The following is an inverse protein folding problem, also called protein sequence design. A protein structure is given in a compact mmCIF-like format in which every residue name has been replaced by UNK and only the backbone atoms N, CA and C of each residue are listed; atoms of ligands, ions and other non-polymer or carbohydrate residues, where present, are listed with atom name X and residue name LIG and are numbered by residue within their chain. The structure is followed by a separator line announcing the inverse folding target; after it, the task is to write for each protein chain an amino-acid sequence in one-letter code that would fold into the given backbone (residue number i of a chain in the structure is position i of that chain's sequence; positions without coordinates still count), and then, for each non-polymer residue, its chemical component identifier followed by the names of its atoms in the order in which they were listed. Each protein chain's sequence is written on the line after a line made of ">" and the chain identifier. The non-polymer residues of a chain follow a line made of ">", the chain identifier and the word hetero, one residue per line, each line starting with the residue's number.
data_IF_525399380168
#
_entry.id   IF_525399380168
#
_cell.length_a   1.000
_cell.length_b   1.000
_cell.length_c   1.000
_cell.angle_alpha   90.00
_cell.angle_beta   90.00
_cell.angle_gamma   90.00
#
_symmetry.space_group_name_H-M   'P 1'
#
loop_
_entity.id
_entity.type
_entity.pdbx_description
1 polymer ?
#
# COMPACT_ATOMS: atom_id res chain seq x y z
N UNK A 1 4.93 5.72 14.65
CA UNK A 1 4.49 5.23 13.48
C UNK A 1 4.76 3.32 13.43
N UNK A 2 3.43 2.56 13.41
CA UNK A 2 3.74 1.18 13.11
C UNK A 2 2.11 1.14 11.60
N UNK A 3 3.14 0.17 10.85
CA UNK A 3 2.39 -0.22 9.49
C UNK A 3 1.36 -1.66 10.08
N UNK A 4 0.82 -1.49 9.90
CA UNK A 4 0.47 -3.61 9.92
C UNK A 4 -0.79 -3.54 8.40
N UNK A 5 -0.61 -5.06 7.95
CA UNK A 5 -1.37 -5.96 7.40
C UNK A 5 -2.73 -6.11 8.76
N UNK A 6 -3.91 -5.33 7.29
CA UNK A 6 -5.27 -6.17 8.16
C UNK A 6 -5.60 -7.02 7.47
N UNK A 7 -6.08 -8.10 8.51
CA UNK A 7 -6.75 -9.61 8.12
C UNK A 7 -8.17 -9.78 9.13
N UNK A 8 -7.86 -8.98 9.91
CA UNK A 8 -9.41 -9.33 10.69
C UNK A 8 -10.38 -8.90 10.14
N UNK A 9 -11.38 -9.11 10.00
CA UNK A 9 -12.89 -9.07 9.61
C UNK A 9 -13.19 -7.52 10.22
N UNK A 10 -13.06 -7.62 11.63
CA UNK A 10 -13.62 -6.18 12.42
C UNK A 10 -12.91 -5.16 12.16
N UNK A 11 -11.34 -5.14 11.41
CA UNK A 11 -10.31 -4.21 11.21
C UNK A 11 -10.59 -3.87 10.13
N UNK A 12 -10.82 -4.80 9.00
CA UNK A 12 -11.83 -4.55 7.38
C UNK A 12 -12.37 -3.21 7.28
N UNK A 13 -14.04 -3.68 8.24
CA UNK A 13 -14.82 -2.99 7.93
C UNK A 13 -14.57 -1.27 8.69
N UNK A 14 -13.54 -1.31 9.81
CA UNK A 14 -12.87 0.10 10.14
C UNK A 14 -12.20 0.58 9.14
N UNK A 15 -11.12 0.08 8.45
CA UNK A 15 -10.62 0.76 7.79
C UNK A 15 -11.26 1.12 6.40
N UNK A 16 -12.34 0.21 6.38
CA UNK A 16 -13.47 1.03 5.22
C UNK A 16 -13.81 1.92 5.71
N UNK A 17 -14.46 1.99 6.91
CA UNK A 17 -15.14 3.57 7.63
C UNK A 17 -13.76 4.64 7.36
N UNK A 18 -12.85 4.12 7.45
CA UNK A 18 -11.34 5.75 7.50
C UNK A 18 -11.26 5.83 6.33
N UNK A 19 -11.64 4.74 5.12
CA UNK A 19 -11.20 5.34 3.92
C UNK A 19 -12.67 5.96 3.45
N UNK A 20 -13.74 5.70 3.58
CA UNK A 20 -15.20 6.68 3.43
C UNK A 20 -14.73 8.27 4.13
N UNK A 21 -14.62 8.11 5.51
CA UNK A 21 -14.47 9.14 6.01
C UNK A 21 -13.01 10.44 5.39
N UNK A 22 -11.96 9.67 5.05
CA UNK A 22 -11.13 10.24 4.10
C UNK A 22 -11.83 10.47 2.77
N UNK A 23 -12.18 10.08 2.08
CA UNK A 23 -13.00 10.62 0.89
C UNK A 23 -13.57 11.74 1.11
N UNK A 24 -14.73 11.56 2.23
CA UNK A 24 -15.90 12.58 2.45
C UNK A 24 -15.25 13.98 2.93
N UNK A 25 -13.89 14.02 3.55
CA UNK A 25 -13.51 15.07 4.13
C UNK A 25 -12.14 15.82 3.81
N UNK A 26 -11.30 14.52 3.25
CA UNK A 26 -9.92 15.06 2.84
C UNK A 26 -9.80 14.95 0.95
N UNK A 27 -11.26 14.16 0.52
CA UNK A 27 -10.91 13.57 -0.91
C UNK A 27 -11.06 14.51 -1.89
N UNK A 28 -10.95 14.06 -2.87
CA UNK A 28 -10.91 15.35 -4.43
C UNK A 28 -12.00 15.39 -4.56
N UNK A 29 -13.10 15.48 -4.10
CA UNK A 29 -14.89 15.56 -4.38
C UNK A 29 -15.21 14.72 -5.54
N UNK A 30 -14.60 13.51 -5.84
CA UNK A 30 -15.26 12.38 -6.35
C UNK A 30 -15.85 11.10 -5.55
N UNK A 31 -16.91 10.81 -6.24
CA UNK A 31 -17.46 9.33 -5.56
C UNK A 31 -17.38 8.27 -6.65
N UNK A 32 -17.19 7.16 -6.04
CA UNK A 32 -17.78 5.95 -7.21
C UNK A 32 -18.95 5.90 -7.66
N UNK A 33 -19.19 5.40 -8.95
CA UNK A 33 -20.45 5.43 -9.94
C UNK A 33 -21.21 4.50 -9.17
N UNK A 34 -22.41 4.82 -9.27
CA UNK A 34 -23.35 3.77 -8.30
C UNK A 34 -23.71 2.26 -9.52
N UNK A 35 -23.09 2.28 -10.60
CA UNK A 35 -22.60 0.62 -10.87
C UNK A 35 -21.69 0.05 -10.92
N UNK A 36 -20.36 1.07 -9.87
CA UNK A 36 -18.92 0.51 -9.97
C UNK A 36 -19.21 -0.46 -8.39
N UNK A 37 -18.62 -1.55 -8.20
CA UNK A 37 -17.70 -2.15 -7.58
C UNK A 37 -16.64 -2.24 -7.17
N UNK A 38 -15.82 -0.96 -7.88
CA UNK A 38 -14.27 -1.89 -8.17
C UNK A 38 -13.89 -1.17 -6.70
N UNK A 39 -14.22 0.17 -5.44
CA UNK A 39 -13.36 0.00 -4.45
C UNK A 39 -13.98 -1.24 -3.49
N UNK A 40 -15.03 -1.76 -3.50
CA UNK A 40 -15.93 -2.71 -2.35
C UNK A 40 -15.06 -4.23 -2.74
N UNK A 41 -14.69 -4.51 -4.37
CA UNK A 41 -13.56 -5.28 -4.62
C UNK A 41 -12.39 -5.33 -4.44
N UNK A 42 -11.81 -4.51 -4.23
CA UNK A 42 -10.25 -3.63 -3.46
C UNK A 42 -10.47 -4.19 -1.89
N UNK A 43 -11.73 -3.66 -1.27
CA UNK A 43 -11.83 -3.95 -0.13
C UNK A 43 -11.99 -5.52 0.27
N UNK A 44 -12.64 -6.07 -0.43
CA UNK A 44 -12.72 -7.70 -0.38
C UNK A 44 -11.64 -8.39 -0.25
N UNK A 45 -10.49 -8.20 -1.84
CA UNK A 45 -9.83 -9.31 -2.17
C UNK A 45 -8.50 -8.53 -1.96
N UNK A 46 -8.31 -7.50 -1.73
CA UNK A 46 -7.02 -6.81 -1.68
C UNK A 46 -6.12 -6.77 -0.53
N UNK A 47 -4.99 -7.04 0.01
CA UNK A 47 -4.04 -6.92 1.01
C UNK A 47 -4.14 -5.22 1.79
N UNK A 48 -4.86 -4.95 2.21
CA UNK A 48 -5.16 -3.92 3.23
C UNK A 48 -4.26 -3.54 4.54
N UNK A 49 -3.44 -2.27 4.15
CA UNK A 49 -2.04 -1.82 4.98
C UNK A 49 -2.52 -0.87 5.93
N UNK A 50 -2.64 -0.40 6.89
CA UNK A 50 -2.89 0.56 7.85
C UNK A 50 -1.62 1.22 8.43
N UNK A 51 -1.71 2.65 8.71
CA UNK A 51 -0.51 3.11 9.39
C UNK A 51 -0.90 3.47 10.80
N UNK A 52 -0.75 3.43 11.98
CA UNK A 52 -0.86 3.95 13.32
C UNK A 52 0.15 4.76 13.60
N UNK A 53 -0.47 5.99 14.37
CA UNK A 53 0.81 6.80 15.24
C UNK A 53 1.91 5.84 16.13
N UNK A 54 1.25 5.09 17.15
CA UNK A 54 1.79 4.35 18.15
C UNK A 54 1.58 2.83 17.67
N UNK A 55 2.73 2.33 18.24
CA UNK A 55 2.38 1.00 18.56
C UNK A 55 1.43 0.70 19.26
N UNK A 56 0.92 -0.66 18.64
CA UNK A 56 -0.60 -1.49 19.69
C UNK A 56 -1.49 -0.61 20.12
N UNK A 57 -1.40 0.82 19.02
CA UNK A 57 -2.50 1.39 18.79
C UNK A 57 -3.66 0.71 18.54
N UNK A 58 -5.16 0.62 18.74
CA UNK A 58 -6.52 -0.06 18.65
C UNK A 58 -6.62 0.06 17.00
N UNK A 59 -7.39 -0.60 16.31
CA UNK A 59 -8.09 -0.39 14.77
C UNK A 59 -8.65 1.03 14.59
N UNK A 60 -9.32 1.83 15.39
CA UNK A 60 -9.61 3.09 15.37
C UNK A 60 -9.39 4.06 15.27
N UNK A 61 -7.63 3.96 15.40
CA UNK A 61 -6.53 5.22 15.42
C UNK A 61 -5.81 5.08 13.96
N UNK A 62 -6.33 3.79 12.87
CA UNK A 62 -5.51 4.30 11.51
C UNK A 62 -5.59 5.54 11.32
N UNK A 63 -4.48 6.12 10.87
CA UNK A 63 -3.98 7.35 10.45
C UNK A 63 -4.14 7.53 8.92
N UNK A 64 -3.55 6.46 8.39
CA UNK A 64 -3.98 6.39 6.80
C UNK A 64 -3.68 5.23 6.58
N UNK A 65 -3.92 4.23 5.48
CA UNK A 65 -4.33 3.32 4.66
C UNK A 65 -3.72 3.15 3.30
N UNK A 66 -3.54 2.18 3.19
CA UNK A 66 -3.54 1.81 1.25
C UNK A 66 -4.06 0.26 1.03
N UNK A 67 -4.56 -0.02 -0.23
CA UNK A 67 -4.73 -1.56 -0.76
C UNK A 67 -3.78 -2.21 -1.86
N UNK A 68 -2.80 -3.32 -1.90
CA UNK A 68 -2.56 -3.69 -2.96
C UNK A 68 -3.01 -4.85 -3.46
N UNK A 69 -2.92 -5.20 -4.60
CA UNK A 69 -3.52 -6.43 -5.14
C UNK A 69 -1.75 -6.87 -6.07
N UNK A 70 -2.11 -8.28 -6.27
CA UNK A 70 -1.57 -8.47 -7.66
C UNK A 70 -2.68 -9.27 -8.45
N UNK A 71 -2.14 -9.22 -9.55
CA UNK A 71 -3.39 -9.50 -10.89
C UNK A 71 -4.45 -11.12 -11.00
N UNK A 72 -3.33 -11.68 -10.44
CA UNK A 72 -3.64 -13.10 -10.21
C UNK A 72 -4.98 -13.35 -8.97
N UNK A 73 -5.02 -12.79 -8.30
CA UNK A 73 -5.65 -12.68 -6.77
C UNK A 73 -7.09 -11.48 -7.27
N UNK A 74 -6.70 -9.98 -7.88
CA UNK A 74 -7.93 -9.67 -8.48
C UNK A 74 -7.52 -9.03 -10.22
N UNK A 75 -7.87 -8.87 -10.52
CA UNK A 75 -8.01 -8.76 -12.23
C UNK A 75 -7.71 -7.32 -12.08
N UNK A 76 -6.88 -6.89 -13.19
CA UNK A 76 -6.11 -4.95 -13.43
C UNK A 76 -7.65 -4.52 -13.41
N UNK A 77 -7.79 -3.43 -12.88
CA UNK A 77 -8.80 -2.05 -12.60
C UNK A 77 -9.37 -1.60 -13.89
N UNK A 78 -8.81 -1.90 -14.99
CA UNK A 78 -8.78 -1.46 -16.39
C UNK A 78 -7.94 -2.01 -17.14
N UNK A 79 -8.26 -2.36 -18.36
CA UNK A 79 -7.73 -3.04 -19.30
C UNK A 79 -7.01 -2.72 -19.94
N UNK A 80 -6.13 -1.56 -19.68
CA UNK A 80 -5.12 -0.80 -19.94
C UNK A 80 -3.73 -0.35 -19.02
N UNK A 81 -2.54 -0.33 -18.51
CA UNK A 81 -1.93 -0.77 -20.10
C UNK A 81 -1.99 -2.41 -20.02
N UNK A 82 -1.49 -2.84 -21.26
CA UNK A 82 -1.07 -4.51 -21.40
C UNK A 82 0.26 -4.90 -20.55
N UNK A 83 -0.03 -5.92 -19.38
CA UNK A 83 0.84 -6.49 -18.78
C UNK A 83 0.63 -8.33 -18.94
N UNK A 84 0.56 -8.56 -20.01
CA UNK A 84 0.49 -9.87 -20.19
C UNK A 84 1.78 -10.60 -19.95
N UNK A 85 2.97 -9.57 -20.49
CA UNK A 85 4.26 -9.74 -20.38
C UNK A 85 4.78 -10.36 -19.13
N UNK A 86 4.21 -10.02 -18.39
CA UNK A 86 4.30 -10.58 -16.91
C UNK A 86 3.79 -11.60 -16.20
N UNK A 87 4.09 -12.71 -14.93
CA UNK A 87 3.12 -13.32 -14.40
C UNK A 87 1.92 -12.31 -13.76
N UNK A 88 0.95 -12.84 -13.46
CA UNK A 88 -0.14 -11.96 -12.85
C UNK A 88 0.28 -11.68 -11.63
N UNK A 89 0.85 -12.42 -10.95
CA UNK A 89 1.34 -12.38 -9.35
C UNK A 89 2.22 -11.40 -9.24
N UNK A 90 3.08 -11.41 -9.88
CA UNK A 90 4.20 -10.53 -9.85
C UNK A 90 3.92 -8.83 -10.59
N UNK A 91 2.74 -8.38 -10.91
CA UNK A 91 2.25 -7.20 -10.82
C UNK A 91 1.28 -6.70 -10.04
N UNK A 92 1.51 -5.84 -9.25
CA UNK A 92 0.94 -5.39 -8.05
C UNK A 92 0.22 -4.19 -8.54
N UNK A 93 -1.11 -4.03 -8.03
CA UNK A 93 -1.73 -2.81 -8.59
C UNK A 93 -2.34 -1.86 -7.34
N UNK A 94 -1.94 -0.79 -7.37
CA UNK A 94 -1.69 -0.15 -6.00
C UNK A 94 -2.76 0.88 -6.06
N UNK A 95 -3.83 0.98 -5.16
CA UNK A 95 -5.32 1.54 -5.13
C UNK A 95 -5.76 1.63 -3.43
N UNK A 96 -6.35 2.48 -3.31
CA UNK A 96 -6.86 3.37 -2.13
C UNK A 96 -6.53 3.69 -0.89
N UNK A 97 -5.24 4.69 -1.77
CA UNK A 97 -4.29 5.31 -0.76
C UNK A 97 -4.75 6.57 0.09
N UNK A 98 -5.34 6.40 1.39
CA UNK A 98 -5.93 7.29 2.33
C UNK A 98 -5.48 7.88 3.28
N UNK A 99 -5.70 8.81 3.67
CA UNK A 99 -4.79 9.82 5.01
C UNK A 99 -5.99 10.49 5.40
N UNK A 100 -6.15 10.06 6.67
CA UNK A 100 -6.61 11.21 8.08
C UNK A 100 -5.89 11.79 9.08
N UNK A 101 -4.64 11.80 8.44
CA UNK A 101 -3.68 12.93 9.27
C UNK A 101 -2.33 13.66 8.50
N UNK A 102 -2.25 14.48 8.33
CA UNK A 102 -1.32 15.51 7.50
C UNK A 102 -0.45 14.73 7.20
N UNK A 103 0.44 14.40 6.26
CA UNK A 103 1.88 14.26 5.80
C UNK A 103 1.52 12.76 6.41
N UNK A 104 1.05 11.90 7.15
CA UNK A 104 0.55 10.16 6.85
C UNK A 104 0.80 9.42 5.64
N UNK A 105 -0.29 10.08 4.48
CA UNK A 105 -0.38 9.77 2.99
C UNK A 105 0.96 9.84 2.42
N UNK A 106 2.10 10.41 2.67
CA UNK A 106 3.39 10.42 2.27
C UNK A 106 4.25 9.51 2.94
N UNK A 107 3.85 9.19 4.53
CA UNK A 107 4.68 7.96 4.63
C UNK A 107 4.18 6.92 4.40
N UNK A 108 2.82 6.67 4.10
CA UNK A 108 2.03 5.52 3.17
C UNK A 108 2.75 5.39 1.98
N UNK A 109 3.06 6.06 1.42
CA UNK A 109 3.96 5.49 -0.06
C UNK A 109 5.28 5.56 -0.07
N UNK A 110 6.01 5.64 1.00
CA UNK A 110 7.39 5.21 1.58
C UNK A 110 7.29 3.89 1.79
N UNK A 111 6.44 3.29 2.51
CA UNK A 111 6.35 2.46 3.48
C UNK A 111 5.49 1.22 2.51
N UNK A 112 4.33 1.46 1.32
CA UNK A 112 3.93 0.90 0.35
C UNK A 112 5.43 0.08 -0.91
N UNK A 113 6.66 1.37 -0.78
CA UNK A 113 7.25 0.61 -1.52
C UNK A 113 8.67 -0.75 -1.04
N UNK A 114 8.31 -0.53 0.60
CA UNK A 114 8.77 -1.55 0.97
C UNK A 114 7.93 -2.48 1.24
N UNK A 115 6.79 -2.56 1.27
CA UNK A 115 5.82 -3.50 1.51
C UNK A 115 6.00 -4.49 -0.42
N UNK A 116 5.86 -3.57 -1.24
CA UNK A 116 6.40 -3.90 -2.79
C UNK A 116 7.60 -4.98 -2.81
N UNK A 117 8.78 -4.71 -2.29
CA UNK A 117 9.48 -5.36 -2.18
C UNK A 117 9.60 -6.57 -1.56
N UNK A 118 9.00 -6.78 -0.29
CA UNK A 118 8.88 -7.60 0.57
C UNK A 118 7.80 -8.84 0.04
N UNK A 119 7.08 -8.53 -1.18
CA UNK A 119 5.90 -9.19 -2.30
C UNK A 119 6.29 -9.63 -3.57
N UNK A 120 7.80 -9.34 -3.72
CA UNK A 120 8.66 -9.54 -4.65
C UNK A 120 7.77 -9.09 -6.11
N UNK A 121 7.34 -7.69 -6.15
CA UNK A 121 6.33 -7.25 -7.23
C UNK A 121 8.00 -6.95 -8.42
N UNK A 122 7.30 -7.28 -9.71
CA UNK A 122 8.23 -6.90 -10.59
C UNK A 122 7.41 -5.84 -11.66
N UNK A 123 6.41 -5.41 -11.54
CA UNK A 123 5.97 -4.09 -11.54
C UNK A 123 4.85 -3.10 -10.62
N UNK A 124 4.80 -2.37 -10.31
CA UNK A 124 3.48 -1.73 -9.97
C UNK A 124 3.01 -0.97 -10.84
N UNK A 125 1.26 -1.00 -10.89
CA UNK A 125 0.39 -0.18 -11.80
C UNK A 125 -0.36 0.78 -11.16
N UNK A 126 -0.89 1.60 -11.09
CA UNK A 126 -1.60 2.74 -10.39
C UNK A 126 -2.32 3.63 -11.29
N UNK A 127 -3.50 3.90 -11.06
CA UNK A 127 -4.90 5.35 -11.81
C UNK A 127 -4.36 6.49 -11.03
N UNK A 128 -3.46 7.24 -11.20
CA UNK A 128 -3.60 8.57 -11.11
C UNK A 128 -4.76 9.41 -11.56
N UNK A 129 -5.77 10.43 -10.45
CA UNK A 129 -6.09 11.07 -11.26
C UNK A 129 -5.44 12.24 -12.06
N UNK A 130 -5.53 12.64 -13.58
CA UNK A 130 -5.28 13.40 -14.44
C UNK A 130 -6.31 14.95 -14.47
N UNK A 131 -7.75 14.39 -14.43
CA UNK A 131 -8.69 15.08 -14.20
C UNK A 131 -9.67 15.22 -13.79
N UNK A 132 -10.70 15.86 -12.61
CA UNK A 132 -10.32 17.65 -12.75
C UNK A 132 -9.01 17.99 -12.39
N UNK A 133 -8.41 17.48 -11.38
CA UNK A 133 -7.08 17.79 -10.42
C UNK A 133 -5.74 16.77 -11.02
N UNK A 134 -4.79 17.23 -11.38
CA UNK A 134 -3.84 16.43 -11.89
C UNK A 134 -3.05 16.12 -10.55
N UNK A 135 -2.76 14.70 -10.52
CA UNK A 135 -2.45 14.62 -9.08
C UNK A 135 -0.76 13.17 -9.71
N UNK A 136 -0.82 13.19 -11.11
CA UNK A 136 0.62 12.36 -11.53
C UNK A 136 1.66 13.30 -10.87
N UNK A 137 2.21 14.42 -10.77
CA UNK A 137 3.27 14.81 -10.31
C UNK A 137 3.50 14.15 -9.09
N UNK A 138 3.09 13.81 -8.00
CA UNK A 138 3.22 13.10 -6.59
C UNK A 138 3.70 11.62 -6.87
N UNK A 139 3.07 11.07 -8.14
CA UNK A 139 3.85 9.68 -8.51
C UNK A 139 4.87 10.07 -9.04
N UNK A 140 5.08 10.56 -10.05
CA UNK A 140 6.29 10.90 -10.95
C UNK A 140 7.69 11.15 -10.28
N UNK A 141 7.29 11.99 -9.14
CA UNK A 141 8.86 12.22 -8.50
C UNK A 141 9.04 10.44 -7.52
N UNK A 142 8.38 9.96 -7.66
CA UNK A 142 8.62 8.29 -7.31
C UNK A 142 9.06 7.69 -8.24
N UNK A 143 9.15 7.97 -9.41
CA UNK A 143 9.90 7.30 -10.24
C UNK A 143 8.82 6.59 -11.34
N UNK A 144 7.35 6.56 -10.97
CA UNK A 144 6.43 6.43 -12.43
C UNK A 144 6.55 7.15 -13.13
N UNK A 145 5.91 6.12 -14.66
CA UNK A 145 5.79 6.95 -16.13
C UNK A 145 4.59 6.67 -16.22
N UNK A 146 4.23 7.53 -17.36
CA UNK A 146 2.61 6.89 -18.35
C UNK A 146 3.00 5.61 -18.60
N UNK A 147 1.91 5.05 -18.32
CA UNK A 147 1.71 3.92 -19.18
C UNK A 147 1.22 3.22 -20.07
N UNK A 148 0.42 4.06 -20.65
CA UNK A 148 -0.26 4.35 -21.69
C UNK A 148 -1.08 5.67 -22.11
N UNK A 149 -1.76 6.18 -23.01
CA UNK A 149 -3.06 7.32 -23.51
C UNK A 149 -3.56 7.45 -22.11
N UNK A 150 -4.00 8.69 -21.70
CA UNK A 150 -4.75 8.98 -20.12
C UNK A 150 -6.41 8.20 -20.64
N UNK A 151 -7.01 7.74 -19.69
CA UNK A 151 -8.18 6.82 -19.74
C UNK A 151 -9.23 7.77 -19.35
N UNK A 152 -10.46 7.97 -19.71
CA UNK A 152 -11.97 8.14 -18.64
C UNK A 152 -11.92 7.07 -18.25
N UNK A 153 -11.90 7.47 -16.74
CA UNK A 153 -12.07 6.34 -15.80
C UNK A 153 -13.94 5.82 -15.61
N UNK A 154 -14.49 4.59 -15.58
CA UNK A 154 -15.68 4.62 -15.76
C UNK A 154 -16.46 4.10 -14.37
N UNK A 155 -15.40 4.25 -13.31
CA UNK A 155 -15.46 4.20 -12.28
C UNK A 155 -16.20 5.19 -11.05
N UNK A 156 -15.63 5.93 -11.49
CA UNK A 156 -16.14 7.28 -10.75
C UNK A 156 -16.25 8.65 -11.42
N UNK A 157 -16.79 9.47 -10.82
CA UNK A 157 -17.79 10.95 -10.72
C UNK A 157 -17.43 11.73 -10.08
N UNK A 158 -17.21 12.90 -10.49
CA UNK A 158 -17.40 14.47 -9.63
C UNK A 158 -18.38 14.47 -9.06
N UNK A 159 -18.56 15.38 -8.00
CA UNK A 159 -20.10 15.11 -6.79
C UNK A 159 -21.06 16.32 -7.90
N UNK A 160 -20.92 16.28 -8.89
CA UNK A 160 -21.92 16.84 -9.78
C UNK A 160 -21.74 15.78 -11.27
N UNK A 161 -21.58 14.88 -10.96
CA UNK A 161 -21.65 14.13 -11.71
C UNK A 161 -20.69 14.05 -13.17
N UNK A 162 -19.57 15.03 -13.14
CA UNK A 162 -18.19 15.15 -14.22
C UNK A 162 -17.95 13.96 -14.12
N UNK A 163 -17.19 13.97 -15.70
CA UNK A 163 -16.14 12.83 -15.99
C UNK A 163 -14.59 12.59 -14.94
N UNK A 164 -13.96 11.82 -14.95
CA UNK A 164 -12.86 11.53 -14.18
C UNK A 164 -12.26 11.12 -15.38
N UNK A 165 -10.67 11.30 -15.31
CA UNK A 165 -10.05 11.29 -16.42
C UNK A 165 -8.29 11.05 -15.31
N UNK A 166 -8.38 9.21 -15.47
CA UNK A 166 -6.81 9.16 -15.25
C UNK A 166 -5.72 8.76 -15.93
N UNK A 167 -4.72 8.76 -15.63
CA UNK A 167 -3.48 8.16 -15.88
C UNK A 167 -3.35 6.85 -15.54
N UNK A 168 -2.73 6.03 -16.14
CA UNK A 168 -2.33 4.94 -16.03
C UNK A 168 -0.97 4.93 -15.83
N UNK A 169 -0.36 4.54 -14.92
CA UNK A 169 1.17 5.17 -14.44
C UNK A 169 2.08 3.54 -14.09
N UNK A 170 3.20 3.52 -14.19
CA UNK A 170 4.01 2.04 -14.40
C UNK A 170 4.98 2.26 -13.51
N UNK A 171 5.55 1.69 -12.67
CA UNK A 171 7.04 1.39 -12.11
C UNK A 171 7.11 -0.11 -12.26
N UNK A 172 8.57 -0.25 -13.03
CA UNK A 172 9.07 -1.40 -13.44
C UNK A 172 10.85 -1.50 -13.61
N UNK A 173 11.59 -2.14 -13.66
CA UNK A 173 13.13 -2.86 -14.18
C UNK A 173 13.68 -1.66 -12.60
N UNK A 174 14.77 -0.86 -12.88
CA UNK A 174 15.73 -0.02 -12.23
C UNK A 174 15.11 0.79 -11.38
N UNK A 175 13.85 1.17 -12.25
CA UNK A 175 12.99 2.49 -11.23
C UNK A 175 12.18 1.77 -9.81
N UNK A 176 11.92 0.72 -10.22
CA UNK A 176 11.11 -0.29 -9.12
C UNK A 176 12.03 -0.76 -8.24
N UNK A 177 13.53 -1.19 -8.74
CA UNK A 177 14.17 -1.45 -7.87
C UNK A 177 14.65 -0.22 -6.69
N UNK A 178 14.68 1.17 -7.52
CA UNK A 178 15.11 2.26 -6.78
C UNK A 178 13.88 2.85 -5.66
N UNK A 179 12.69 2.44 -6.08
CA UNK A 179 11.67 2.53 -5.29
C UNK A 179 11.34 1.81 -3.98
N UNK A 180 12.04 0.55 -4.23
CA UNK A 180 11.93 -0.21 -3.01
C UNK A 180 13.29 -0.23 -1.93
N UNK A 181 14.08 0.29 -2.73
CA UNK A 181 14.94 0.48 -2.50
C UNK A 181 15.09 1.67 -0.73
N UNK A 182 14.44 2.86 -1.50
CA UNK A 182 13.89 4.39 -0.69
C UNK A 182 13.31 3.57 0.34
N UNK A 183 12.12 2.77 0.12
CA UNK A 183 10.89 2.82 1.03
C UNK A 183 11.72 1.76 2.29
N UNK A 184 12.72 0.59 1.80
CA UNK A 184 13.49 0.12 2.96
C UNK A 184 14.06 0.75 3.93
N UNK A 185 15.15 2.16 2.82
CA UNK A 185 15.77 3.19 3.62
C UNK A 185 14.78 3.77 4.78
N UNK A 186 13.73 4.40 4.04
CA UNK A 186 12.93 4.99 4.90
C UNK A 186 12.36 3.82 5.93
N UNK A 187 12.52 2.85 6.42
CA UNK A 187 11.63 1.90 7.33
C UNK A 187 12.91 1.34 8.30
N UNK A 188 13.86 1.43 7.98
CA UNK A 188 15.32 0.96 8.76
C UNK A 188 15.96 2.63 9.35
N UNK A 189 15.45 2.09 10.61
CA UNK A 189 15.75 3.81 11.95
C UNK A 189 17.14 3.79 11.71
N UNK A 190 17.16 4.99 11.02
CA UNK A 190 18.39 5.68 10.97
C UNK A 190 18.33 6.63 13.13
N UNK A 191 18.71 5.49 13.36
CA UNK A 191 18.96 6.26 14.64
C UNK A 191 20.33 6.00 15.46
N UNK A 192 21.29 7.01 15.17
CA UNK A 192 22.73 7.15 15.44
C UNK A 192 23.37 5.89 15.17
N UNK A 193 23.73 6.26 13.77
CA UNK A 193 25.23 5.18 13.11
C UNK A 193 24.44 4.21 12.96
N UNK A 194 23.22 3.57 13.03
CA UNK A 194 22.99 1.84 12.80
C UNK A 194 22.01 1.75 12.14
N UNK A 195 21.48 1.15 11.11
CA UNK A 195 20.27 0.55 10.31
C UNK A 195 20.28 -0.93 10.98
N UNK A 196 19.15 -0.55 11.90
CA UNK A 196 18.47 -1.72 12.81
C UNK A 196 17.14 -1.79 13.16
N UNK A 197 16.72 -3.42 12.21
CA UNK A 197 15.19 -3.69 12.33
C UNK A 197 15.02 -3.99 13.87
N UNK A 198 13.67 -3.67 14.68
CA UNK A 198 13.25 -4.27 15.67
C UNK A 198 13.03 -6.18 15.58
N UNK A 199 13.54 -6.56 15.80
CA UNK A 199 13.22 -8.01 15.81
C UNK A 199 12.37 -8.50 17.20
N UNK A 200 11.14 -8.76 17.48
CA UNK A 200 9.83 -9.10 18.52
C UNK A 200 10.19 -10.74 18.71
N UNK A 201 11.31 -10.86 18.60
CA UNK A 201 11.73 -12.26 19.00
C UNK A 201 11.95 -12.82 20.14
N UNK A 202 11.44 -14.05 20.97
CA UNK A 202 11.52 -14.18 22.37
C UNK A 202 12.03 -15.80 21.91
N UNK A 203 13.38 -15.73 22.25
CA UNK A 203 14.25 -16.83 21.80
C UNK A 203 14.13 -17.58 23.50
N UNK A 204 13.36 -19.24 23.81
CA UNK A 204 13.24 -19.59 25.39
C UNK A 204 14.74 -20.01 24.91
N UNK A 205 15.57 -19.47 26.09
CA UNK A 205 16.36 -20.10 26.25
C UNK A 205 16.81 -21.65 26.32
N UNK A 206 17.40 -23.00 26.11
CA UNK A 206 17.38 -23.87 26.44
C UNK A 206 18.00 -23.75 27.90
N UNK A 207 16.56 -24.47 28.65
CA UNK A 207 17.32 -24.81 30.46
C UNK A 207 18.76 -25.02 29.90
N UNK A 208 19.58 -25.05 30.91
CA UNK A 208 20.81 -25.83 31.23
C UNK A 208 20.85 -26.58 31.79
N UNK A 209 20.84 -27.65 31.53
CA UNK A 209 21.09 -29.10 31.63
C UNK A 209 22.59 -28.97 32.57
N UNK A 210 22.65 -28.76 33.60
CA UNK A 210 24.06 -29.24 34.36
C UNK A 210 24.79 -30.25 33.88
N UNK A 211 25.88 -30.20 33.26
CA UNK A 211 26.47 -30.93 33.24
C UNK A 211 26.65 -31.62 34.68
N UNK A 212 26.41 -32.70 34.88
CA UNK A 212 26.65 -33.39 36.33
C UNK A 212 27.74 -34.10 35.83
N UNK A 213 29.01 -33.45 36.89
CA UNK A 213 30.51 -34.02 36.77
C UNK A 213 30.98 -35.17 37.25
N UNK A 214 30.62 -36.31 36.97
CA UNK A 214 31.15 -37.75 37.44
C UNK A 214 32.19 -36.90 38.14
N UNK A 215 32.69 -37.27 39.11
CA UNK A 215 33.60 -37.50 39.76
C UNK A 215 34.20 -38.90 39.75
N UNK A 216 35.36 -39.25 38.97
CA UNK A 216 35.70 -40.98 39.33
C UNK A 216 36.00 -41.31 40.79
N UNK A 217 36.37 -42.21 41.39
CA UNK A 217 36.80 -43.03 42.18
C UNK A 217 37.81 -43.50 42.08
#
# INVERSE_FOLDING_TARGET
>A
MELRQITADNERRIFAKCLAEARATRGLRFKETARSQLGNAHLAFGNLYALYEHEDDPAERMVAGFVLHDLGTLPQSYPKPDLSHFPPHSVLEGGELWSLSTGAGRVARYVGAAVAGILQARAILLYSILKPIDLTPSYTQLGFVNACEPVKWPYAETLEGGEIWVQPLILEGARLEAYIRGGFEYLFRTSGDRRALRLNINFERPESTALHAETPH
#
